data_IF_273830984063
#
_entry.id   IF_273830984063
#
_cell.length_a   1.000
_cell.length_b   1.000
_cell.length_c   1.000
_cell.angle_alpha   90.00
_cell.angle_beta   90.00
_cell.angle_gamma   90.00
#
_symmetry.space_group_name_H-M   'P 1'
#
loop_
_entity.id
_entity.type
_entity.pdbx_description
1 polymer ?
#
# COMPACT_ATOMS: atom_id res chain seq x y z
N UNK A 1 21.42 27.73 -2.48
CA UNK A 1 22.09 26.47 -1.95
C UNK A 1 21.07 25.60 -2.65
N UNK A 2 19.87 25.72 -1.52
CA UNK A 2 18.26 24.30 -1.82
C UNK A 2 18.26 23.82 -3.30
N UNK A 3 18.04 24.70 -4.02
CA UNK A 3 18.42 24.33 -5.61
C UNK A 3 19.38 22.86 -5.83
N UNK A 4 20.46 23.35 -5.64
CA UNK A 4 21.92 22.54 -5.82
C UNK A 4 22.00 21.18 -4.62
N UNK A 5 21.06 21.93 -3.94
CA UNK A 5 21.04 20.21 -2.72
C UNK A 5 19.78 19.66 -3.43
N UNK A 6 18.94 20.07 -3.92
CA UNK A 6 18.26 19.20 -4.45
C UNK A 6 18.23 18.39 -5.32
N UNK A 7 19.45 18.55 -6.28
CA UNK A 7 19.61 18.17 -7.60
C UNK A 7 20.65 17.07 -7.09
N UNK A 8 21.59 17.55 -5.70
CA UNK A 8 22.80 16.27 -5.34
C UNK A 8 21.64 15.25 -4.50
N UNK A 9 20.98 15.70 -3.72
CA UNK A 9 20.18 14.45 -2.87
C UNK A 9 18.76 14.38 -2.99
N UNK A 10 17.63 15.33 -4.20
CA UNK A 10 16.54 15.16 -4.26
C UNK A 10 15.79 13.72 -4.72
N UNK A 11 17.14 12.76 -5.32
CA UNK A 11 16.64 11.57 -5.35
C UNK A 11 15.90 10.76 -4.55
N UNK A 12 15.45 9.73 -5.36
CA UNK A 12 14.10 8.53 -4.66
C UNK A 12 14.89 8.07 -3.70
N UNK A 13 14.58 8.12 -2.01
CA UNK A 13 15.69 7.11 -1.80
C UNK A 13 14.88 6.18 -1.45
N UNK A 14 15.33 4.83 -2.08
CA UNK A 14 14.82 3.37 -2.12
C UNK A 14 14.51 2.96 -0.67
N UNK A 15 15.49 2.51 0.20
CA UNK A 15 15.43 2.27 1.13
C UNK A 15 14.31 3.07 2.47
N UNK A 16 13.82 4.20 2.36
CA UNK A 16 12.73 4.74 2.66
C UNK A 16 11.94 4.12 2.05
N UNK A 17 11.42 4.29 0.74
CA UNK A 17 10.41 3.57 -0.05
C UNK A 17 10.21 1.89 0.59
N UNK A 18 11.08 1.21 0.64
CA UNK A 18 11.21 -0.23 1.38
C UNK A 18 10.24 0.00 2.33
N UNK A 19 10.92 0.20 3.42
CA UNK A 19 10.45 0.48 4.72
C UNK A 19 9.30 1.14 4.96
N UNK A 20 9.04 2.65 4.07
CA UNK A 20 7.39 2.65 3.64
C UNK A 20 6.28 1.99 3.49
N UNK A 21 6.49 0.64 2.12
CA UNK A 21 6.00 -0.40 1.97
C UNK A 21 5.74 -1.31 2.79
N UNK A 22 6.99 -1.55 4.12
CA UNK A 22 6.73 -2.66 4.89
C UNK A 22 5.79 -2.51 5.76
N UNK A 23 5.94 -0.90 6.10
CA UNK A 23 4.83 -0.24 7.20
C UNK A 23 3.11 -1.03 6.43
N UNK A 24 3.36 -0.09 5.20
CA UNK A 24 1.83 -0.24 4.47
C UNK A 24 1.17 -1.81 4.71
N UNK A 25 2.11 -2.20 4.28
CA UNK A 25 1.94 -3.99 4.66
C UNK A 25 1.24 -4.15 6.17
N UNK A 26 2.18 -3.77 6.73
CA UNK A 26 2.02 -3.94 8.50
C UNK A 26 0.80 -3.63 8.88
N UNK A 27 0.34 -2.19 8.52
CA UNK A 27 -0.65 -1.71 8.66
C UNK A 27 -2.13 -2.39 8.09
N UNK A 28 -1.60 -3.04 6.47
CA UNK A 28 -3.14 -3.49 6.11
C UNK A 28 -3.38 -4.73 6.98
N UNK A 29 -1.97 -5.77 7.49
CA UNK A 29 -2.82 -6.64 8.34
C UNK A 29 -3.25 -6.35 9.53
N UNK A 30 -2.74 -5.39 9.93
CA UNK A 30 -3.33 -5.29 11.50
C UNK A 30 -4.63 -4.69 11.28
N UNK A 31 -4.87 -3.59 10.44
CA UNK A 31 -6.22 -2.87 10.10
C UNK A 31 -7.24 -4.13 9.92
N UNK A 32 -7.03 -5.16 8.98
CA UNK A 32 -7.67 -6.10 8.62
C UNK A 32 -8.48 -6.89 9.37
N UNK A 33 -7.39 -7.64 10.42
CA UNK A 33 -7.41 -8.25 12.02
C UNK A 33 -8.40 -7.43 13.05
N UNK A 34 -8.22 -5.98 12.87
CA UNK A 34 -9.36 -5.25 13.82
C UNK A 34 -10.35 -5.57 13.69
N UNK A 35 -10.38 -5.25 11.49
CA UNK A 35 -11.84 -5.34 11.04
C UNK A 35 -12.84 -6.47 11.39
N UNK A 36 -11.94 -7.75 11.26
CA UNK A 36 -12.52 -9.16 11.44
C UNK A 36 -12.86 -9.54 12.79
N UNK A 37 -11.85 -8.75 13.58
CA UNK A 37 -12.16 -8.98 15.20
C UNK A 37 -13.19 -8.21 15.66
N UNK A 38 -13.82 -7.03 15.02
CA UNK A 38 -14.95 -6.46 15.40
C UNK A 38 -16.16 -7.20 15.05
N UNK A 39 -16.04 -7.34 13.67
CA UNK A 39 -16.73 -8.06 13.19
C UNK A 39 -17.56 -9.78 13.77
N UNK A 40 -16.20 -10.42 13.84
CA UNK A 40 -16.63 -11.34 14.82
C UNK A 40 -17.51 -11.67 16.10
N UNK A 41 -17.03 -10.07 16.65
CA UNK A 41 -18.07 -10.07 18.02
C UNK A 41 -19.32 -9.19 17.61
N UNK A 42 -19.68 -9.03 16.53
CA UNK A 42 -20.82 -8.24 16.42
C UNK A 42 -21.87 -9.50 15.26
N UNK A 43 -21.13 -11.10 15.28
CA UNK A 43 -21.43 -11.79 14.58
C UNK A 43 -21.97 -11.02 12.83
N UNK A 44 -21.45 -10.61 12.38
CA UNK A 44 -21.19 -10.28 11.06
C UNK A 44 -20.30 -11.02 10.03
N UNK A 45 -20.83 -11.72 8.59
CA UNK A 45 -19.94 -12.15 8.27
C UNK A 45 -19.23 -11.24 7.36
N UNK A 46 -17.74 -11.14 7.72
CA UNK A 46 -16.56 -10.44 7.11
C UNK A 46 -15.89 -11.13 7.16
N UNK A 47 -15.68 -12.61 6.48
CA UNK A 47 -14.46 -12.99 5.63
C UNK A 47 -14.24 -12.17 4.65
N UNK A 48 -12.87 -11.21 4.31
CA UNK A 48 -12.13 -10.10 3.63
C UNK A 48 -11.17 -11.70 2.96
N UNK A 49 -11.78 -12.64 2.23
CA UNK A 49 -10.81 -13.47 1.41
C UNK A 49 -11.41 -12.49 -0.41
N UNK A 50 -10.20 -12.31 -0.89
CA UNK A 50 -10.41 -11.93 -2.10
C UNK A 50 -11.15 -12.97 -3.09
N UNK A 51 -11.50 -13.89 -2.41
CA UNK A 51 -12.37 -14.84 -3.42
C UNK A 51 -13.99 -14.73 -3.02
N UNK A 52 -14.91 -14.06 -4.38
CA UNK A 52 -16.60 -13.91 -4.03
C UNK A 52 -16.93 -14.50 -3.33
N UNK A 53 -18.05 -14.92 -1.86
CA UNK A 53 -19.07 -15.62 -1.53
C UNK A 53 -19.86 -14.96 -1.33
N UNK A 54 -21.29 -14.92 -2.52
CA UNK A 54 -22.77 -14.93 -2.09
C UNK A 54 -23.27 -14.86 -0.87
N UNK A 55 -23.39 -13.70 0.16
CA UNK A 55 -25.53 -13.46 0.09
C UNK A 55 -25.48 -11.85 0.06
N UNK A 56 -26.89 -12.05 -0.44
CA UNK A 56 -27.32 -10.32 -0.79
C UNK A 56 -26.31 -9.57 -1.11
N UNK A 57 -26.25 -9.72 -2.28
CA UNK A 57 -25.01 -9.33 -3.31
C UNK A 57 -24.92 -7.78 -3.03
N UNK A 58 -25.68 -7.46 -3.50
CA UNK A 58 -25.48 -5.49 -3.56
C UNK A 58 -24.83 -4.54 -2.70
N UNK A 59 -25.36 -4.88 -1.03
CA UNK A 59 -25.47 -3.97 -0.37
C UNK A 59 -24.12 -4.80 0.64
N UNK A 60 -24.25 -5.91 1.30
CA UNK A 60 -23.26 -6.56 1.76
C UNK A 60 -21.96 -6.10 0.94
N UNK A 61 -22.12 -6.67 -0.06
CA UNK A 61 -20.68 -6.21 -1.30
C UNK A 61 -19.95 -5.40 -1.16
N UNK A 62 -20.97 -4.21 -1.58
CA UNK A 62 -20.58 -2.72 -1.80
C UNK A 62 -19.92 -2.35 -0.06
N UNK A 63 -20.13 -2.87 0.63
CA UNK A 63 -19.69 -2.36 2.27
C UNK A 63 -18.44 -3.11 2.51
N UNK A 64 -17.95 -3.87 2.10
CA UNK A 64 -16.99 -4.56 2.02
C UNK A 64 -15.93 -4.14 1.30
N UNK A 65 -16.09 -4.10 0.48
CA UNK A 65 -15.44 -3.02 -1.03
C UNK A 65 -14.81 -1.78 -0.34
N UNK A 66 -15.96 -1.11 -0.11
CA UNK A 66 -15.64 0.48 0.77
C UNK A 66 -14.69 0.28 1.71
N UNK A 67 -15.05 -0.52 2.82
CA UNK A 67 -14.55 -1.18 3.83
C UNK A 67 -12.50 -1.21 3.80
N UNK A 68 -13.09 -2.44 2.66
CA UNK A 68 -11.00 -3.05 2.03
C UNK A 68 -10.62 -1.59 1.22
N UNK A 69 -11.16 -0.67 0.87
CA UNK A 69 -10.21 0.09 0.01
C UNK A 69 -10.07 1.67 1.35
N UNK A 70 -11.06 1.59 1.95
CA UNK A 70 -10.69 3.02 3.54
C UNK A 70 -9.78 2.25 3.83
N UNK A 71 -9.46 0.53 4.44
CA UNK A 71 -8.23 -0.12 5.03
C UNK A 71 -6.54 -0.04 3.88
N UNK A 72 -6.62 0.29 2.63
CA UNK A 72 -5.64 0.51 2.09
C UNK A 72 -5.13 1.70 1.29
N UNK A 73 -6.06 2.56 1.65
CA UNK A 73 -5.95 3.91 1.94
C UNK A 73 -5.28 4.31 3.06
N UNK A 74 -5.96 4.21 4.15
CA UNK A 74 -5.16 4.13 5.39
C UNK A 74 -3.66 3.43 5.64
N UNK A 75 -3.62 2.46 5.64
CA UNK A 75 -2.35 1.86 5.09
C UNK A 75 -1.53 2.37 4.34
N UNK A 76 -1.69 2.56 3.31
CA UNK A 76 -0.71 3.34 2.29
C UNK A 76 -0.47 4.77 2.24
N UNK A 77 -1.47 5.26 3.30
CA UNK A 77 -0.77 6.88 3.91
C UNK A 77 -0.09 6.55 5.02
N UNK A 78 0.32 5.39 5.67
CA UNK A 78 0.95 4.97 7.03
C UNK A 78 2.69 4.81 6.31
N UNK A 79 2.23 4.31 5.40
CA UNK A 79 3.66 4.14 4.55
C UNK A 79 4.69 5.20 4.10
N UNK A 80 3.34 6.06 3.13
CA UNK A 80 3.57 7.40 2.28
C UNK A 80 4.46 8.14 3.62
N UNK A 81 4.10 8.42 4.50
CA UNK A 81 4.12 9.11 5.70
C UNK A 81 5.52 8.67 6.53
N UNK A 82 5.92 7.41 6.91
CA UNK A 82 7.12 6.77 7.26
C UNK A 82 8.05 7.38 5.99
N UNK A 83 7.98 7.11 4.81
CA UNK A 83 8.71 6.82 4.02
C UNK A 83 8.87 9.32 3.83
N UNK A 84 7.82 9.32 3.53
CA UNK A 84 8.04 11.12 3.79
C UNK A 84 8.91 11.67 4.64
N UNK A 85 8.87 11.23 5.96
CA UNK A 85 9.53 11.27 7.17
C UNK A 85 11.17 11.28 7.00
N UNK A 86 11.50 10.32 6.17
CA UNK A 86 13.14 10.03 6.19
C UNK A 86 13.56 10.93 4.93
N UNK A 87 12.69 11.30 4.22
CA UNK A 87 12.87 12.04 2.94
C UNK A 87 12.80 13.83 3.34
N UNK A 88 13.89 14.27 3.10
CA UNK A 88 13.67 15.71 3.50
C UNK A 88 13.30 16.21 2.09
N UNK A 89 13.29 16.14 1.24
CA UNK A 89 12.96 17.34 0.39
C UNK A 89 11.79 17.02 -0.54
N UNK A 90 11.53 15.48 -0.88
CA UNK A 90 10.53 15.02 -2.06
C UNK A 90 9.58 13.91 -1.74
N UNK A 91 8.37 14.06 -0.53
CA UNK A 91 8.03 13.39 -0.03
C UNK A 91 6.81 12.57 -0.68
N UNK A 92 5.92 13.57 -1.99
CA UNK A 92 5.17 12.69 -2.74
C UNK A 92 6.27 11.69 -3.61
N UNK A 93 7.21 12.03 -4.52
CA UNK A 93 7.99 10.87 -5.06
C UNK A 93 8.25 9.89 -4.39
N UNK A 94 8.37 10.11 -2.66
CA UNK A 94 8.85 8.56 -2.34
C UNK A 94 7.46 8.38 -1.83
N UNK A 95 6.50 8.92 -1.78
CA UNK A 95 4.88 7.98 -1.52
C UNK A 95 4.67 7.36 -2.80
N UNK A 96 5.33 7.89 -4.21
CA UNK A 96 4.88 7.20 -5.51
C UNK A 96 5.98 5.75 -5.21
N UNK A 97 7.45 6.07 -4.63
CA UNK A 97 8.69 5.04 -4.81
C UNK A 97 8.02 3.89 -3.52
N UNK A 98 6.95 4.24 -2.50
CA UNK A 98 6.65 3.46 -1.18
C UNK A 98 5.32 2.58 -2.43
N UNK A 99 4.37 3.01 -3.52
CA UNK A 99 3.52 2.22 -4.01
C UNK A 99 4.31 1.55 -5.30
N UNK A 100 5.77 1.82 -5.78
CA UNK A 100 6.11 1.58 -6.71
C UNK A 100 7.14 -0.16 -6.55
N UNK A 101 7.32 -0.06 -5.10
CA UNK A 101 7.84 -1.11 -4.14
C UNK A 101 6.68 -2.11 -4.13
N UNK A 102 5.30 -1.65 -3.92
CA UNK A 102 4.43 -2.82 -4.02
C UNK A 102 4.38 -3.62 -5.29
N UNK A 103 4.00 -2.31 -6.63
CA UNK A 103 4.29 -3.14 -7.95
C UNK A 103 5.00 -4.15 -8.16
N UNK A 104 6.39 -3.83 -7.80
CA UNK A 104 7.26 -4.91 -8.02
C UNK A 104 7.58 -6.20 -7.30
N UNK A 105 7.21 -6.18 -5.93
CA UNK A 105 7.01 -6.98 -5.46
C UNK A 105 6.45 -8.14 -5.76
N UNK A 106 4.75 -7.50 -6.10
CA UNK A 106 4.02 -8.28 -6.73
C UNK A 106 4.21 -9.01 -8.32
N UNK A 107 4.64 -8.03 -8.71
CA UNK A 107 5.60 -8.65 -10.21
C UNK A 107 6.95 -10.02 -9.87
N UNK A 108 7.26 -9.76 -8.90
CA UNK A 108 8.77 -10.99 -7.85
C UNK A 108 7.88 -11.83 -7.73
N UNK A 109 6.72 -11.77 -7.24
CA UNK A 109 5.94 -12.94 -6.36
C UNK A 109 5.14 -13.98 -7.83
N UNK A 110 4.45 -13.15 -8.25
CA UNK A 110 4.00 -13.22 -9.71
C UNK A 110 5.25 -14.05 -10.69
N UNK A 111 6.00 -13.80 -10.76
CA UNK A 111 7.10 -14.76 -11.36
C UNK A 111 7.87 -15.95 -10.51
N UNK A 112 7.90 -15.67 -9.30
CA UNK A 112 8.10 -17.22 -8.76
C UNK A 112 6.83 -18.11 -8.61
N UNK A 113 5.43 -17.57 -8.45
CA UNK A 113 4.24 -18.11 -9.08
C UNK A 113 4.60 -19.05 -10.23
N UNK A 114 4.51 -18.51 -11.47
CA UNK A 114 4.84 -19.12 -12.41
C UNK A 114 6.34 -20.10 -12.84
N UNK A 115 7.40 -19.67 -11.96
CA UNK A 115 8.54 -20.53 -12.47
C UNK A 115 8.52 -21.63 -11.20
N UNK A 116 7.85 -21.79 -10.70
CA UNK A 116 7.64 -22.77 -9.43
C UNK A 116 6.67 -23.36 -9.73
N UNK A 117 6.36 -24.63 -10.12
CA UNK A 117 5.65 -26.05 -10.37
C UNK A 117 4.76 -26.29 -9.10
N UNK A 118 3.68 -26.20 -8.30
CA UNK A 118 2.79 -26.33 -7.10
C UNK A 118 2.72 -27.52 -7.21
N UNK A 119 2.93 -28.24 -8.31
CA UNK A 119 2.43 -29.64 -8.66
C UNK A 119 3.60 -31.02 -7.91
N UNK A 120 4.93 -30.15 -7.00
CA UNK A 120 5.53 -30.81 -6.59
C UNK A 120 5.12 -31.09 -5.12
N UNK A 121 5.84 -32.66 -4.58
CA UNK A 121 5.16 -33.14 -2.98
C UNK A 121 5.40 -32.13 -1.65
N UNK A 122 6.65 -30.73 -2.13
CA UNK A 122 6.57 -29.92 -1.36
C UNK A 122 5.69 -28.93 -0.96
N UNK A 123 4.77 -28.71 -2.19
CA UNK A 123 3.49 -27.56 -1.86
C UNK A 123 2.10 -28.42 -1.37
N UNK A 124 2.39 -29.45 -1.00
CA UNK A 124 1.11 -30.22 -0.29
C UNK A 124 0.67 -29.82 1.10
N UNK A 125 2.81 -29.66 2.07
CA UNK A 125 3.10 -29.41 2.86
C UNK A 125 2.97 -27.44 3.44
N UNK A 126 2.86 -27.32 2.40
CA UNK A 126 2.69 -25.12 2.61
C UNK A 126 1.85 -25.16 1.81
N UNK A 127 0.69 -24.42 2.24
CA UNK A 127 -0.61 -23.85 2.43
C UNK A 127 0.17 -22.73 1.05
N UNK A 128 0.98 -22.43 0.36
CA UNK A 128 1.23 -21.82 -0.77
C UNK A 128 -0.72 -20.82 -1.24
N UNK A 129 -0.27 -19.66 -1.34
CA UNK A 129 -1.63 -18.82 -1.75
C UNK A 129 -1.36 -18.79 -3.09
N UNK A 130 -2.63 -19.49 -3.62
CA UNK A 130 -2.76 -19.90 -5.03
C UNK A 130 -2.24 -18.29 -6.28
N UNK A 131 -1.25 -18.42 -6.53
CA UNK A 131 -0.84 -17.11 -7.25
C UNK A 131 -1.34 -17.06 -8.53
N UNK A 132 -2.12 -18.03 -9.70
CA UNK A 132 -1.95 -18.36 -10.73
C UNK A 132 -3.04 -17.10 -11.61
N UNK A 133 -2.29 -16.69 -12.08
CA UNK A 133 -3.29 -15.82 -12.87
C UNK A 133 -4.15 -16.65 -14.11
N UNK A 134 -5.51 -16.62 -13.76
CA UNK A 134 -6.29 -16.93 -14.94
C UNK A 134 -6.56 -16.05 -15.78
N UNK A 135 -6.15 -16.43 -17.12
CA UNK A 135 -6.64 -15.23 -18.17
C UNK A 135 -7.96 -14.90 -18.38
N UNK A 136 -8.77 -16.17 -18.58
CA UNK A 136 -10.07 -16.56 -18.95
C UNK A 136 -10.70 -15.44 -17.84
N UNK A 137 -10.45 -15.07 -16.71
CA UNK A 137 -10.91 -14.16 -16.19
C UNK A 137 -10.87 -12.80 -16.10
N UNK A 138 -10.22 -12.81 -17.06
CA UNK A 138 -9.95 -10.93 -17.27
C UNK A 138 -11.10 -9.95 -18.15
N UNK A 139 -11.46 -9.73 -17.24
CA UNK A 139 -12.74 -8.88 -17.60
C UNK A 139 -13.01 -7.52 -17.89
N UNK A 140 -13.73 -6.47 -18.68
CA UNK A 140 -13.63 -4.81 -18.25
C UNK A 140 -13.54 -4.63 -16.22
N UNK A 141 -14.89 -5.21 -15.46
CA UNK A 141 -14.95 -5.17 -14.90
C UNK A 141 -13.64 -5.46 -13.38
N UNK A 142 -13.02 -6.18 -13.88
CA UNK A 142 -11.56 -6.97 -13.15
C UNK A 142 -10.78 -5.91 -12.93
N UNK A 143 -10.45 -5.40 -14.51
CA UNK A 143 -9.49 -4.07 -14.96
C UNK A 143 -10.16 -2.85 -14.05
N UNK A 144 -11.38 -2.57 -14.36
CA UNK A 144 -11.76 -1.52 -13.41
C UNK A 144 -11.41 -1.31 -11.34
N UNK A 145 -11.86 -2.78 -11.37
CA UNK A 145 -11.44 -2.87 -10.05
C UNK A 145 -10.19 -2.88 -9.64
N UNK A 146 -9.35 -3.60 -10.34
CA UNK A 146 -7.75 -3.41 -9.77
C UNK A 146 -7.32 -1.52 -10.20
N UNK A 147 -8.11 -0.89 -11.35
CA UNK A 147 -7.39 0.59 -11.42
C UNK A 147 -7.99 1.36 -10.04
N UNK A 148 -8.94 1.21 -9.59
CA UNK A 148 -9.68 1.99 -8.23
C UNK A 148 -8.65 1.41 -7.38
N UNK A 149 -7.97 -0.19 -6.81
CA UNK A 149 -7.33 -0.12 -5.65
C UNK A 149 -5.80 0.06 -6.20
N UNK A 150 -5.15 0.28 -7.26
CA UNK A 150 -3.97 1.29 -7.75
C UNK A 150 -4.49 2.62 -7.07
N UNK A 151 -5.40 2.96 -7.83
CA UNK A 151 -5.46 4.51 -7.41
C UNK A 151 -5.85 5.26 -5.91
N UNK A 152 -6.10 4.35 -5.61
CA UNK A 152 -6.80 4.24 -3.98
C UNK A 152 -5.43 4.49 -3.04
N UNK A 153 -4.45 3.59 -3.25
CA UNK A 153 -3.11 3.24 -2.48
C UNK A 153 -2.15 3.78 -2.50
N UNK A 154 -2.20 4.35 -4.07
CA UNK A 154 -1.30 5.46 -4.95
C UNK A 154 -1.41 6.54 -4.25
N UNK A 155 -2.92 7.25 -4.15
CA UNK A 155 -3.36 8.41 -3.67
C UNK A 155 -2.89 8.56 -2.02
N UNK A 156 -3.17 7.20 -1.67
CA UNK A 156 -3.15 7.11 0.23
C UNK A 156 -1.45 7.66 0.15
N UNK A 157 -0.55 6.91 -0.25
CA UNK A 157 0.81 6.71 -0.16
C UNK A 157 1.25 8.32 -0.48
N UNK A 158 1.07 8.89 -1.65
CA UNK A 158 1.03 10.69 -1.90
C UNK A 158 0.82 11.55 -0.91
N UNK A 159 -0.55 11.33 -0.07
CA UNK A 159 -0.76 11.95 0.52
C UNK A 159 0.12 11.73 1.82
N UNK A 160 0.04 10.43 2.27
CA UNK A 160 0.75 10.46 3.41
C UNK A 160 2.66 10.97 3.39
N UNK A 161 2.90 10.66 2.30
CA UNK A 161 4.14 10.79 2.25
C UNK A 161 4.45 12.96 1.77
N UNK A 162 3.36 13.51 1.71
CA UNK A 162 3.22 14.99 1.90
C UNK A 162 3.27 15.23 2.76
N UNK A 163 2.40 14.68 3.82
CA UNK A 163 2.22 14.88 4.89
C UNK A 163 3.51 14.46 6.15
N UNK A 164 4.21 13.43 5.88
CA UNK A 164 5.17 13.26 6.32
C UNK A 164 6.44 14.68 6.80
N UNK A 165 6.38 15.30 5.30
CA UNK A 165 7.33 16.33 4.80
C UNK A 165 6.77 17.37 6.00
N UNK A 166 5.49 17.93 6.28
CA UNK A 166 5.39 19.05 7.00
C UNK A 166 6.16 19.38 8.32
N UNK A 167 6.21 18.12 9.00
CA UNK A 167 7.58 18.84 10.09
C UNK A 167 8.62 19.26 9.58
N UNK A 168 9.85 18.90 8.59
CA UNK A 168 10.84 19.60 7.92
C UNK A 168 10.84 21.07 7.34
N UNK A 169 9.27 21.18 6.72
CA UNK A 169 9.08 22.39 6.27
C UNK A 169 9.03 23.37 7.33
N UNK A 170 8.44 22.98 8.68
CA UNK A 170 8.21 24.00 9.36
C UNK A 170 9.45 24.16 10.65
N UNK A 171 10.46 23.11 10.48
CA UNK A 171 11.59 23.43 10.80
C UNK A 171 12.88 24.49 10.18
N UNK A 172 12.44 24.06 9.42
CA UNK A 172 13.21 24.73 8.22
C UNK A 172 12.59 26.39 8.48
N UNK A 173 11.67 26.66 8.35
CA UNK A 173 11.30 27.99 8.19
C UNK A 173 10.95 28.75 9.43
N UNK A 174 11.40 28.35 10.55
CA UNK A 174 11.60 28.44 12.07
C UNK A 174 13.31 28.68 12.21
N UNK A 175 14.46 28.06 11.86
CA UNK A 175 15.69 28.54 11.46
C UNK A 175 16.20 29.79 10.76
N UNK A 176 15.19 30.37 9.44
CA UNK A 176 15.29 31.26 8.76
C UNK A 176 14.94 32.28 9.73
N UNK A 177 14.19 32.26 10.63
CA UNK A 177 13.39 33.13 11.68
C UNK A 177 14.26 33.30 13.02
N UNK A 178 15.29 32.67 12.71
CA UNK A 178 16.16 32.83 13.72
C UNK A 178 17.74 33.33 13.89
N UNK A 179 17.86 33.37 12.31
CA UNK A 179 19.47 33.86 11.87
C UNK A 179 18.96 34.89 11.16
N UNK A 180 18.75 36.23 12.13
CA UNK A 180 18.87 38.34 11.37
C UNK A 180 20.00 38.59 10.63
N UNK A 181 21.41 37.95 11.64
CA UNK A 181 22.53 38.21 10.73
C UNK A 181 23.49 37.77 11.75
#
# INVERSE_FOLDING_TARGET
MRAREKEAFGGVKVGAAFFGWLTAVGATVILVAVVAAVASALDLSTTVDGSTSSQDPSTLGLTKIIAGLVILFVAYYCGGYVAGRMARFNGARQGVAVWLWAVILAAILTLIGVLFDTNSDLAQNVSLPDFRVDFDTVTAETLIAIGIVLGVTLIGAIIGGLTGMRFHRRVDRAGFASDPY
#
